data_IF_103883027590
#
_entry.id   IF_103883027590
#
_cell.length_a   1.000
_cell.length_b   1.000
_cell.length_c   1.000
_cell.angle_alpha   90.00
_cell.angle_beta   90.00
_cell.angle_gamma   90.00
#
_symmetry.space_group_name_H-M   'P 1'
#
loop_
_entity.id
_entity.type
_entity.pdbx_description
1 polymer ?
#
# COMPACT_ATOMS: atom_id res chain seq x y z
N UNK A 1 13.12 1.13 -17.95
CA UNK A 1 12.39 2.32 -17.13
C UNK A 1 13.32 2.46 -15.83
N UNK A 2 13.62 3.98 -15.72
CA UNK A 2 13.96 4.18 -14.40
C UNK A 2 13.05 3.98 -13.17
N UNK A 3 13.40 3.24 -12.16
CA UNK A 3 12.84 2.80 -10.90
C UNK A 3 12.17 3.80 -9.58
N UNK A 4 11.28 4.27 -10.02
CA UNK A 4 10.30 5.42 -9.21
C UNK A 4 11.00 5.05 -8.02
N UNK A 5 10.67 4.12 -6.85
CA UNK A 5 11.34 3.46 -5.77
C UNK A 5 12.33 2.79 -5.95
N UNK A 6 13.72 3.12 -4.87
CA UNK A 6 14.87 1.39 -4.85
C UNK A 6 14.65 1.64 -3.81
N UNK A 7 14.81 0.30 -2.99
CA UNK A 7 15.67 0.18 -1.60
C UNK A 7 16.31 -1.00 -2.12
N UNK A 8 17.44 -0.43 -1.11
CA UNK A 8 18.75 -1.18 -1.23
C UNK A 8 19.02 -1.82 0.10
N UNK A 9 19.22 -3.12 0.59
CA UNK A 9 19.81 -3.62 1.76
C UNK A 9 19.42 -3.34 2.92
N UNK A 10 18.37 -2.59 3.18
CA UNK A 10 17.78 -2.13 4.70
C UNK A 10 18.04 -3.50 5.14
N UNK A 11 18.37 -2.87 6.77
CA UNK A 11 18.06 -3.22 8.18
C UNK A 11 17.44 -2.69 8.88
N UNK A 12 16.19 -3.38 9.89
CA UNK A 12 15.35 -2.53 9.91
C UNK A 12 15.11 -3.52 11.55
N UNK A 13 15.63 -2.50 12.83
CA UNK A 13 15.35 -3.34 14.06
C UNK A 13 14.49 -2.47 14.87
N UNK A 14 13.58 -3.45 15.66
CA UNK A 14 12.84 -3.25 17.17
C UNK A 14 13.88 -3.65 18.18
N UNK A 15 14.20 -2.54 18.71
CA UNK A 15 15.41 -2.73 20.00
C UNK A 15 16.47 -4.13 19.67
N UNK A 16 16.18 -5.41 19.83
CA UNK A 16 17.18 -5.92 19.50
C UNK A 16 17.06 -7.05 18.62
N UNK A 17 15.25 -6.90 17.74
CA UNK A 17 15.09 -7.91 16.79
C UNK A 17 15.27 -7.30 15.96
N UNK A 18 15.56 -7.95 15.17
CA UNK A 18 16.17 -7.87 13.44
C UNK A 18 15.01 -8.27 12.63
N UNK A 19 14.35 -7.46 12.05
CA UNK A 19 12.71 -7.28 11.46
C UNK A 19 13.41 -7.74 10.13
N UNK A 20 13.83 -6.72 9.62
CA UNK A 20 14.15 -6.81 8.21
C UNK A 20 15.57 -6.63 7.72
N UNK A 21 16.19 -7.74 6.98
CA UNK A 21 17.47 -8.66 6.71
C UNK A 21 18.36 -8.08 5.76
N UNK A 22 18.67 -7.33 5.18
CA UNK A 22 19.28 -6.84 4.43
C UNK A 22 18.44 -6.97 2.73
N UNK A 23 16.91 -6.39 3.04
CA UNK A 23 16.40 -6.55 1.57
C UNK A 23 16.05 -5.34 0.84
N UNK A 24 16.25 -5.82 -0.55
CA UNK A 24 16.46 -4.71 -1.84
C UNK A 24 15.04 -4.99 -2.63
N UNK A 25 14.51 -4.25 -3.19
CA UNK A 25 13.32 -4.33 -4.05
C UNK A 25 13.58 -2.98 -4.85
N UNK A 26 12.36 -2.87 -5.97
CA UNK A 26 12.35 -1.90 -6.73
C UNK A 26 10.99 -1.75 -7.31
N UNK A 27 10.26 -0.31 -7.30
CA UNK A 27 9.26 0.05 -8.35
C UNK A 27 9.61 0.63 -9.29
N UNK A 28 8.46 0.25 -10.43
CA UNK A 28 9.03 1.27 -11.38
C UNK A 28 7.68 1.73 -11.34
N UNK A 29 7.71 2.95 -12.57
CA UNK A 29 6.30 3.80 -12.43
C UNK A 29 5.37 2.86 -13.42
N UNK A 30 4.21 2.93 -12.78
CA UNK A 30 2.74 2.50 -13.48
C UNK A 30 2.58 0.86 -13.41
N UNK A 31 3.14 -0.01 -12.60
CA UNK A 31 3.26 -1.18 -12.11
C UNK A 31 2.98 -0.82 -10.69
N UNK A 32 2.21 -2.54 -10.67
CA UNK A 32 1.61 -2.97 -8.84
C UNK A 32 2.84 -4.03 -9.19
N UNK A 33 3.93 -3.56 -7.82
CA UNK A 33 4.87 -4.23 -7.32
C UNK A 33 3.96 -5.06 -5.62
N UNK A 34 4.29 -6.10 -5.45
CA UNK A 34 3.99 -7.26 -4.14
C UNK A 34 4.79 -7.32 -3.50
N UNK A 35 4.48 -7.06 -2.17
CA UNK A 35 5.42 -7.66 -0.87
C UNK A 35 4.44 -9.03 -0.63
N UNK A 36 4.35 -9.97 -0.67
CA UNK A 36 3.93 -11.15 0.06
C UNK A 36 4.47 -12.14 0.67
N UNK A 37 4.06 -12.79 1.91
CA UNK A 37 4.41 -13.39 2.85
C UNK A 37 3.65 -13.72 4.25
N UNK A 38 4.18 -14.77 4.75
CA UNK A 38 3.52 -14.61 6.31
C UNK A 38 3.38 -13.96 7.46
N UNK A 39 2.21 -13.68 7.95
CA UNK A 39 2.22 -12.59 9.27
C UNK A 39 3.61 -12.32 10.00
N UNK A 40 4.17 -11.67 10.20
CA UNK A 40 5.61 -11.61 11.22
C UNK A 40 6.64 -11.85 9.49
N UNK A 41 6.24 -11.86 8.82
CA UNK A 41 7.33 -11.79 7.69
C UNK A 41 8.56 -10.45 7.50
N UNK A 42 7.60 -9.18 8.15
CA UNK A 42 8.56 -8.19 7.79
C UNK A 42 7.85 -7.37 6.97
N UNK A 43 6.78 -7.76 6.04
CA UNK A 43 6.24 -7.21 5.03
C UNK A 43 5.74 -5.57 5.62
N UNK A 44 4.80 -5.12 6.59
CA UNK A 44 4.45 -3.77 7.15
C UNK A 44 5.63 -2.72 8.09
N UNK A 45 6.88 -3.34 8.47
CA UNK A 45 7.95 -3.25 8.84
C UNK A 45 8.55 -1.88 7.53
N UNK A 46 8.93 -3.15 6.50
CA UNK A 46 9.50 -2.69 4.95
C UNK A 46 8.38 -1.06 4.62
N UNK A 47 7.12 -1.47 4.96
CA UNK A 47 6.29 -0.14 4.61
C UNK A 47 6.15 1.26 5.29
N UNK A 48 6.53 0.82 6.71
CA UNK A 48 6.91 1.77 7.73
C UNK A 48 7.74 2.93 7.86
N UNK A 49 9.09 1.82 6.85
CA UNK A 49 10.73 2.18 6.87
C UNK A 49 10.26 3.26 5.90
N UNK A 50 9.93 2.45 4.72
CA UNK A 50 9.50 3.57 3.13
C UNK A 50 9.19 4.85 3.57
N UNK A 51 7.90 4.75 4.62
CA UNK A 51 7.11 6.04 4.82
C UNK A 51 7.66 6.92 6.05
N UNK A 52 9.24 6.49 6.28
CA UNK A 52 9.50 7.17 7.39
C UNK A 52 9.17 7.48 9.20
N UNK A 53 8.02 6.76 9.16
CA UNK A 53 7.66 6.10 10.18
C UNK A 53 8.83 5.20 11.19
N UNK A 54 9.71 4.58 10.88
CA UNK A 54 10.47 3.81 11.14
C UNK A 54 11.84 4.20 10.29
N UNK A 55 12.90 4.43 10.81
CA UNK A 55 14.51 4.70 9.98
C UNK A 55 15.13 3.05 9.96
N UNK A 56 15.90 3.04 8.85
CA UNK A 56 17.00 1.62 8.48
C UNK A 56 18.10 2.10 9.67
N UNK A 57 18.17 0.89 9.93
CA UNK A 57 20.09 1.22 10.55
C UNK A 57 20.61 1.33 9.51
N UNK A 58 20.34 0.41 8.45
CA UNK A 58 21.69 0.49 7.11
C UNK A 58 20.93 0.17 5.79
N UNK A 59 21.24 0.64 5.11
CA UNK A 59 21.23 0.50 3.47
C UNK A 59 20.20 1.68 3.36
N UNK A 60 19.96 1.98 1.80
CA UNK A 60 19.36 3.23 1.14
C UNK A 60 18.29 2.94 1.04
N UNK A 61 16.96 3.81 0.87
CA UNK A 61 16.00 4.39 0.31
C UNK A 61 15.96 5.23 -0.66
N UNK A 62 15.63 5.28 -1.71
CA UNK A 62 15.37 6.23 -2.84
C UNK A 62 14.38 6.64 -3.76
N UNK A 63 13.59 7.56 -3.62
CA UNK A 63 12.25 7.85 -4.44
C UNK A 63 12.86 8.82 -5.45
N UNK A 64 12.17 8.49 -6.30
CA UNK A 64 12.59 9.66 -7.71
C UNK A 64 13.92 10.17 -7.40
N UNK A 65 14.87 8.98 -7.47
CA UNK A 65 16.39 9.50 -7.10
C UNK A 65 16.72 10.36 -6.12
N UNK A 66 15.78 10.41 -5.07
CA UNK A 66 15.98 11.15 -3.82
C UNK A 66 16.36 10.16 -2.38
N UNK A 67 16.68 10.33 -1.84
CA UNK A 67 16.92 9.48 -0.75
C UNK A 67 16.13 10.24 0.26
N UNK A 68 15.69 8.94 1.08
CA UNK A 68 14.11 9.26 2.05
C UNK A 68 14.18 8.38 3.06
N UNK A 69 15.47 7.91 3.16
CA UNK A 69 16.14 7.03 4.35
C UNK A 69 15.90 7.29 5.94
N UNK A 70 15.96 9.00 6.06
CA UNK A 70 15.76 9.13 7.04
C UNK A 70 14.84 10.75 6.90
N UNK A 71 14.04 10.57 5.85
CA UNK A 71 13.18 11.65 5.70
C UNK A 71 12.11 11.69 6.77
N UNK A 72 11.17 12.69 7.33
CA UNK A 72 10.10 12.64 7.99
C UNK A 72 8.76 12.55 7.53
N UNK A 73 7.91 11.94 7.99
CA UNK A 73 7.13 11.15 7.22
C UNK A 73 6.01 12.24 6.33
N UNK A 74 5.76 13.57 7.35
CA UNK A 74 5.29 14.44 5.96
C UNK A 74 6.08 15.25 4.82
N UNK A 75 7.04 15.67 5.00
CA UNK A 75 8.39 15.47 3.57
C UNK A 75 7.92 14.42 2.83
N UNK A 76 8.06 13.39 3.05
CA UNK A 76 7.83 11.40 2.32
C UNK A 76 6.91 12.25 1.50
N UNK A 77 5.55 12.49 2.25
CA UNK A 77 3.62 12.51 1.49
C UNK A 77 3.89 13.95 0.72
N UNK A 78 4.25 15.15 0.81
CA UNK A 78 4.84 15.98 -0.13
C UNK A 78 5.56 15.75 -1.38
N UNK A 79 6.06 14.71 -1.15
CA UNK A 79 7.00 14.01 -2.39
C UNK A 79 5.62 13.36 -3.43
N UNK A 80 4.73 13.02 -3.01
CA UNK A 80 3.93 11.87 -3.44
C UNK A 80 3.57 10.79 -3.34
N UNK A 81 4.64 10.32 -2.01
CA UNK A 81 5.12 8.90 -1.51
C UNK A 81 3.57 8.15 -0.33
N UNK A 82 2.64 8.22 -0.50
CA UNK A 82 1.73 7.28 0.20
C UNK A 82 1.13 6.35 0.41
N UNK A 83 1.11 6.46 2.30
CA UNK A 83 1.05 5.20 2.72
C UNK A 83 -0.64 4.82 3.18
N UNK A 84 -1.20 3.87 3.10
CA UNK A 84 -2.77 3.39 3.75
C UNK A 84 -2.24 1.97 4.36
N UNK A 85 -2.09 2.26 5.88
CA UNK A 85 -1.85 1.40 6.94
C UNK A 85 -2.87 0.38 7.08
N UNK A 86 -2.16 -0.73 7.55
CA UNK A 86 -3.61 -1.29 8.45
C UNK A 86 -3.79 -1.07 9.55
N UNK A 87 -5.83 -1.81 9.47
CA UNK A 87 -6.60 -1.28 10.12
C UNK A 87 -7.47 -0.24 10.11
N UNK A 88 -7.38 0.48 8.82
CA UNK A 88 -7.81 1.14 7.70
C UNK A 88 -7.66 3.00 8.56
N UNK A 89 -7.95 3.09 9.25
CA UNK A 89 -7.17 4.36 10.32
C UNK A 89 -8.28 5.63 9.64
N UNK A 90 -9.15 5.36 9.94
CA UNK A 90 -10.58 6.36 9.61
C UNK A 90 -10.39 7.55 10.79
N UNK A 91 -11.03 8.83 10.37
CA UNK A 91 -11.17 9.47 11.61
C UNK A 91 -12.32 9.05 11.62
N UNK A 92 -12.79 8.55 13.39
CA UNK A 92 -13.91 8.16 13.21
C UNK A 92 -15.32 9.02 13.88
N UNK A 93 -14.91 9.64 14.31
CA UNK A 93 -15.94 11.10 14.54
C UNK A 93 -16.25 12.43 13.55
N UNK A 94 -15.49 12.08 12.29
CA UNK A 94 -15.75 12.77 11.25
C UNK A 94 -16.45 12.49 10.32
N UNK A 95 -17.16 13.03 9.19
CA UNK A 95 -18.30 12.74 7.90
C UNK A 95 -17.12 11.55 7.02
N UNK A 96 -17.31 11.19 6.16
CA UNK A 96 -16.67 9.92 5.12
C UNK A 96 -16.54 11.62 4.24
N UNK A 97 -16.70 12.55 4.15
CA UNK A 97 -16.59 13.96 3.31
C UNK A 97 -15.46 14.44 4.05
N UNK A 98 -15.27 14.75 5.20
CA UNK A 98 -14.69 15.45 5.96
C UNK A 98 -13.12 14.52 6.15
N UNK A 99 -13.35 13.27 6.24
CA UNK A 99 -12.26 12.10 6.25
C UNK A 99 -11.76 12.59 4.59
N UNK A 100 -12.48 12.31 3.46
CA UNK A 100 -11.56 12.82 2.15
C UNK A 100 -10.81 14.00 2.01
N UNK A 101 -11.38 14.86 2.26
CA UNK A 101 -11.01 16.49 2.52
C UNK A 101 -9.78 16.38 3.32
N UNK A 102 -9.70 15.54 3.73
CA UNK A 102 -8.35 15.55 5.27
C UNK A 102 -6.65 14.90 4.47
N UNK A 103 -7.47 14.03 3.38
CA UNK A 103 -6.69 13.37 1.93
C UNK A 103 -6.00 14.62 1.50
N UNK A 104 -6.79 15.73 1.22
CA UNK A 104 -5.98 16.62 0.11
C UNK A 104 -5.48 17.67 1.38
N UNK A 105 -5.22 17.75 2.35
CA UNK A 105 -4.37 18.36 3.84
C UNK A 105 -2.66 19.50 2.78
N UNK A 106 -2.27 18.51 2.27
CA UNK A 106 -0.55 18.58 2.09
C UNK A 106 -1.04 19.68 0.54
N UNK A 107 -1.85 19.52 -0.32
CA UNK A 107 -2.10 20.18 -1.64
C UNK A 107 -2.69 22.42 -1.13
N UNK A 108 -3.06 22.37 0.53
CA UNK A 108 -3.82 23.23 0.98
C UNK A 108 -5.03 24.10 0.79
N UNK A 109 -5.64 23.24 -0.35
CA UNK A 109 -7.10 23.05 -1.00
C UNK A 109 -7.50 22.12 -1.08
N UNK A 110 -8.85 21.87 -1.35
CA UNK A 110 -9.70 20.56 -1.51
C UNK A 110 -9.90 20.47 -3.25
N UNK A 111 -9.48 20.19 -3.77
CA UNK A 111 -9.75 19.96 -5.37
C UNK A 111 -11.35 19.58 -5.63
N UNK A 112 -12.33 20.06 -6.13
CA UNK A 112 -13.69 19.44 -6.55
C UNK A 112 -13.15 18.44 -7.61
N UNK A 113 -12.37 18.20 -8.62
CA UNK A 113 -12.35 17.26 -9.56
C UNK A 113 -11.63 16.08 -8.72
N UNK A 114 -11.15 16.34 -7.82
CA UNK A 114 -10.30 14.76 -7.19
C UNK A 114 -11.76 14.40 -6.26
N UNK A 115 -12.48 14.90 -5.30
CA UNK A 115 -13.52 14.73 -4.68
C UNK A 115 -14.42 14.02 -6.18
N UNK A 116 -14.64 14.51 -7.41
CA UNK A 116 -15.61 13.67 -8.45
C UNK A 116 -14.77 12.39 -8.72
N UNK A 117 -13.79 12.46 -8.72
CA UNK A 117 -13.09 11.25 -9.21
C UNK A 117 -13.03 10.40 -8.03
N UNK A 118 -12.80 10.57 -7.22
CA UNK A 118 -12.89 9.45 -5.96
C UNK A 118 -14.58 9.11 -5.48
N UNK A 119 -14.98 9.82 -5.55
CA UNK A 119 -16.75 9.40 -5.83
C UNK A 119 -17.16 8.24 -6.55
N UNK A 120 -16.72 8.74 -7.98
CA UNK A 120 -17.32 7.99 -8.88
C UNK A 120 -16.10 6.44 -8.72
N UNK A 121 -15.13 6.03 -8.16
CA UNK A 121 -14.32 4.92 -7.71
C UNK A 121 -14.89 4.28 -6.56
N UNK A 122 -15.58 5.26 -5.69
CA UNK A 122 -16.22 4.88 -4.72
C UNK A 122 -17.35 5.19 -4.59
N UNK A 123 -18.42 4.75 -5.46
CA UNK A 123 -20.45 5.53 -5.20
C UNK A 123 -20.67 5.38 -3.79
N UNK A 124 -20.36 4.45 -3.36
CA UNK A 124 -20.88 4.37 -1.49
C UNK A 124 -20.45 5.07 -0.94
N UNK A 125 -19.48 5.54 -0.75
CA UNK A 125 -18.92 7.02 -0.40
C UNK A 125 -19.90 7.82 -0.41
N UNK A 126 -20.21 8.02 -1.51
CA UNK A 126 -20.64 9.38 -1.78
C UNK A 126 -21.79 9.47 -1.84
N UNK A 127 -22.82 8.16 -1.43
CA UNK A 127 -24.73 8.11 -0.86
C UNK A 127 -24.14 8.20 0.90
N UNK A 128 -22.76 8.19 1.20
CA UNK A 128 -23.02 7.67 2.49
C UNK A 128 -22.15 9.53 3.10
N UNK A 129 -21.47 10.19 2.48
CA UNK A 129 -20.74 11.63 2.28
C UNK A 129 -21.10 12.08 3.65
N UNK A 130 -22.45 12.14 4.15
CA UNK A 130 -22.19 12.88 5.41
C UNK A 130 -22.26 12.30 7.04
N UNK A 131 -22.48 11.01 6.72
CA UNK A 131 -22.45 9.93 7.57
C UNK A 131 -21.24 9.93 8.12
N UNK A 132 -21.05 9.97 9.57
CA UNK A 132 -20.31 9.83 10.66
C UNK A 132 -19.24 8.23 10.34
N UNK A 133 -17.50 8.12 9.77
CA UNK A 133 -17.12 7.53 9.29
C UNK A 133 -16.35 5.94 10.56
N UNK A 134 -16.85 6.32 11.76
CA UNK A 134 -16.87 5.45 12.50
C UNK A 134 -18.31 4.06 12.63
N UNK A 135 -19.40 4.61 12.12
CA UNK A 135 -20.47 3.87 11.60
C UNK A 135 -20.73 3.42 10.57
N UNK A 136 -19.21 3.33 9.51
CA UNK A 136 -19.40 2.53 8.43
C UNK A 136 -19.13 1.10 8.74
N UNK A 137 -19.56 0.50 7.71
CA UNK A 137 -19.28 -1.19 7.45
C UNK A 137 -17.47 -1.50 7.77
N UNK A 138 -17.03 -2.55 7.71
CA UNK A 138 -15.23 -2.44 7.75
C UNK A 138 -15.11 -2.58 6.20
N UNK A 139 -15.11 -2.72 5.09
CA UNK A 139 -15.41 -2.31 4.34
C UNK A 139 -15.33 -0.77 3.24
N UNK A 140 -16.07 -0.42 3.69
CA UNK A 140 -16.43 0.89 3.39
C UNK A 140 -15.60 1.87 4.11
N UNK A 141 -15.01 1.44 5.62
CA UNK A 141 -13.90 2.19 6.31
C UNK A 141 -12.56 2.04 5.56
N UNK A 142 -12.54 0.78 4.70
CA UNK A 142 -11.32 0.47 4.23
C UNK A 142 -11.41 1.40 2.94
N UNK A 143 -12.18 1.34 2.32
CA UNK A 143 -12.38 2.25 0.84
C UNK A 143 -12.55 3.71 1.40
N UNK A 144 -13.14 4.25 2.33
CA UNK A 144 -12.73 5.80 2.63
C UNK A 144 -11.47 5.72 3.34
N UNK A 145 -10.35 4.93 3.61
CA UNK A 145 -8.61 4.85 3.82
C UNK A 145 -8.32 5.17 2.53
N UNK A 146 -8.59 4.11 0.99
CA UNK A 146 -8.06 4.27 0.06
C UNK A 146 -8.51 5.87 -0.23
N UNK A 147 -9.60 6.29 -0.87
CA UNK A 147 -10.34 7.02 -1.09
C UNK A 147 -9.42 8.35 -0.81
N UNK A 148 -8.97 8.25 0.96
CA UNK A 148 -8.37 9.34 1.39
C UNK A 148 -6.83 9.78 0.96
N UNK A 149 -6.46 8.49 0.74
CA UNK A 149 -5.32 8.50 -0.07
C UNK A 149 -4.96 9.48 -1.07
N UNK A 150 -6.26 9.01 -1.96
CA UNK A 150 -5.98 9.38 -3.38
C UNK A 150 -6.22 10.83 -3.56
N UNK A 151 -6.56 11.44 -2.76
CA UNK A 151 -6.62 12.94 -2.62
C UNK A 151 -5.92 13.79 -2.70
N UNK A 152 -4.86 12.88 -2.43
CA UNK A 152 -3.37 13.89 -2.31
C UNK A 152 -2.45 13.81 -3.79
N UNK A 153 -3.31 13.13 -5.06
CA UNK A 153 -3.09 12.84 -5.93
C UNK A 153 -1.29 11.92 -6.28
N UNK A 154 -1.41 10.85 -5.23
CA UNK A 154 0.39 10.17 -4.91
C UNK A 154 0.43 9.89 -6.64
N UNK A 155 1.50 10.32 -6.30
CA UNK A 155 2.76 9.70 -7.45
C UNK A 155 3.28 7.37 -7.38
N UNK A 156 3.23 7.63 -6.41
CA UNK A 156 3.21 5.78 -5.34
C UNK A 156 2.25 5.73 -4.17
N UNK A 157 1.28 4.68 -4.32
CA UNK A 157 0.04 4.13 -3.34
C UNK A 157 1.23 2.87 -2.54
N UNK A 158 1.23 2.99 -1.17
CA UNK A 158 1.49 2.38 -0.24
C UNK A 158 0.52 1.58 0.18
N UNK A 159 -0.22 0.24 -0.18
CA UNK A 159 -1.42 -0.35 1.28
C UNK A 159 -1.24 -1.54 2.07
N UNK A 160 -0.93 -1.43 2.95
CA UNK A 160 -1.19 -2.69 4.39
C UNK A 160 -2.23 -3.25 4.06
N UNK A 161 -2.21 -4.74 3.54
CA UNK A 161 -3.24 -5.43 3.52
C UNK A 161 -4.77 -4.84 3.86
N UNK A 162 -4.63 -4.32 2.31
CA UNK A 162 -6.01 -3.73 2.32
C UNK A 162 -7.48 -4.69 2.14
N UNK A 163 -6.81 -5.85 1.48
CA UNK A 163 -8.23 -7.29 2.33
C UNK A 163 -8.29 -7.82 3.45
N UNK A 164 -7.10 -7.49 4.57
CA UNK A 164 -7.84 -8.12 5.67
C UNK A 164 -8.88 -7.87 6.61
N UNK A 165 -9.58 -8.97 7.02
CA UNK A 165 -10.49 -8.96 7.55
C UNK A 165 -11.86 -8.46 6.90
N UNK A 166 -11.82 -8.63 5.63
CA UNK A 166 -13.25 -8.24 4.79
C UNK A 166 -13.86 -9.23 4.19
N UNK A 167 -15.19 -9.37 4.26
CA UNK A 167 -15.72 -10.61 3.38
C UNK A 167 -15.64 -10.75 2.15
N UNK A 168 -15.17 -11.93 1.35
CA UNK A 168 -15.12 -12.50 0.24
C UNK A 168 -15.40 -11.37 -1.25
N UNK A 169 -16.49 -11.14 -1.41
CA UNK A 169 -16.96 -10.40 -2.13
C UNK A 169 -16.40 -8.65 -1.78
N UNK A 170 -16.26 -7.92 -0.66
CA UNK A 170 -15.42 -6.92 -0.67
C UNK A 170 -14.12 -6.91 -0.84
N UNK A 171 -13.31 -8.10 -0.54
CA UNK A 171 -12.08 -8.45 -0.91
C UNK A 171 -12.17 -8.41 -2.86
N UNK A 172 -12.69 -8.99 -3.36
CA UNK A 172 -12.75 -8.63 -4.72
C UNK A 172 -12.95 -7.06 -5.30
N UNK A 173 -13.69 -6.28 -4.40
CA UNK A 173 -13.67 -5.28 -4.85
C UNK A 173 -13.07 -4.30 -4.44
N UNK A 174 -12.10 -4.49 -3.60
CA UNK A 174 -10.72 -3.75 -3.21
C UNK A 174 -9.52 -4.36 -4.29
N UNK A 175 -9.17 -5.95 -4.87
CA UNK A 175 -8.71 -5.69 -5.47
C UNK A 175 -9.13 -5.21 -7.07
N UNK A 176 -10.58 -5.25 -7.51
CA UNK A 176 -10.41 -4.30 -8.87
C UNK A 176 -10.53 -3.16 -8.72
N UNK A 177 -10.41 -2.41 -7.43
CA UNK A 177 -10.12 -0.95 -7.67
C UNK A 177 -8.66 -1.12 -7.49
N UNK A 178 -8.00 -1.89 -7.11
CA UNK A 178 -6.37 -1.77 -7.18
C UNK A 178 -6.16 -2.25 -8.52
N UNK A 179 -7.03 -2.83 -8.99
CA UNK A 179 -6.41 -2.77 -10.86
C UNK A 179 -7.16 -2.01 -11.87
N UNK A 180 -8.32 -1.38 -11.31
CA UNK A 180 -8.45 -0.16 -12.23
C UNK A 180 -7.27 1.04 -11.97
N UNK A 181 -7.05 1.35 -10.79
CA UNK A 181 -6.00 2.51 -10.48
C UNK A 181 -4.79 2.16 -10.96
N UNK A 182 -4.39 1.25 -11.40
CA UNK A 182 -3.16 1.00 -12.17
C UNK A 182 -3.12 1.26 -13.53
N UNK A 183 -4.34 0.87 -14.57
CA UNK A 183 -4.92 0.84 -15.79
C UNK A 183 -4.95 2.16 -15.73
N UNK A 184 -5.34 3.01 -14.75
CA UNK A 184 -5.13 4.82 -15.00
C UNK A 184 -3.83 4.98 -14.69
N UNK A 185 -3.11 4.44 -14.69
CA UNK A 185 -1.74 5.19 -14.40
C UNK A 185 -0.80 4.89 -13.13
N UNK A 186 -1.64 4.57 -11.84
CA UNK A 186 -1.27 4.59 -10.53
C UNK A 186 -0.25 3.60 -10.46
N UNK A 187 1.45 3.74 -9.27
CA UNK A 187 2.04 3.11 -9.30
C UNK A 187 2.05 2.79 -7.62
N UNK A 188 1.73 1.40 -7.45
CA UNK A 188 1.31 0.67 -6.50
C UNK A 188 2.31 -0.27 -5.81
N UNK A 189 2.51 -0.01 -4.58
CA UNK A 189 3.51 -1.07 -3.30
C UNK A 189 2.18 -1.60 -2.92
N UNK A 190 2.14 -3.23 -2.39
CA UNK A 190 1.04 -3.95 -2.29
C UNK A 190 1.49 -4.91 -1.11
N UNK A 191 1.20 -4.72 0.01
CA UNK A 191 1.83 -5.79 0.86
C UNK A 191 0.25 -6.39 1.02
N UNK A 192 0.62 -8.25 1.28
CA UNK A 192 -0.59 -8.77 1.26
C UNK A 192 0.07 -10.03 1.82
N UNK A 193 -1.18 -11.07 2.58
CA UNK A 193 -1.22 -11.93 2.61
C UNK A 193 -1.63 -12.94 2.26
N UNK A 194 -2.97 -13.09 1.53
CA UNK A 194 -3.48 -13.02 0.30
C UNK A 194 -2.66 -13.30 -1.12
N UNK A 195 -1.93 -14.36 -0.92
CA UNK A 195 -1.21 -14.22 -2.01
C UNK A 195 -1.60 -14.64 -3.28
N UNK A 196 -2.36 -15.61 -3.81
CA UNK A 196 -3.28 -15.99 -4.63
C UNK A 196 -4.38 -14.85 -5.34
N UNK A 197 -4.50 -13.83 -4.56
CA UNK A 197 -5.35 -12.43 -4.93
C UNK A 197 -4.33 -11.05 -5.65
N UNK A 198 -3.34 -11.32 -4.53
CA UNK A 198 -2.31 -10.55 -5.31
C UNK A 198 -1.45 -10.65 -6.17
N UNK A 199 -0.81 -11.91 -6.74
CA UNK A 199 -0.20 -12.31 -7.35
C UNK A 199 -1.34 -11.69 -8.90
N UNK A 200 -2.77 -12.34 -8.70
CA UNK A 200 -3.16 -12.13 -10.25
C UNK A 200 -3.24 -10.73 -10.36
N UNK A 201 -2.99 -9.67 -9.34
CA UNK A 201 -2.88 -7.98 -10.48
C UNK A 201 -1.61 -7.30 -10.52
N UNK A 202 -0.45 -8.45 -9.83
CA UNK A 202 0.73 -7.69 -10.11
C UNK A 202 1.48 -8.20 -10.72
N UNK A 203 1.91 -6.90 -11.41
CA UNK A 203 3.52 -7.33 -12.39
C UNK A 203 4.99 -7.79 -11.91
N UNK A 204 5.26 -7.82 -10.71
CA UNK A 204 6.08 -7.80 -10.12
C UNK A 204 5.79 -8.18 -8.86
N UNK A 205 6.26 -9.27 -8.17
CA UNK A 205 6.56 -9.50 -6.45
C UNK A 205 7.48 -10.04 -6.09
N UNK A 206 7.70 -9.81 -4.66
CA UNK A 206 9.02 -10.57 -4.10
C UNK A 206 8.20 -11.18 -2.62
N UNK A 207 8.47 -12.33 -2.32
CA UNK A 207 8.29 -13.32 -1.20
C UNK A 207 9.10 -12.88 -0.27
N UNK A 208 8.57 -12.49 0.95
CA UNK A 208 9.56 -12.42 2.08
C UNK A 208 9.25 -12.97 3.26
N UNK A 209 10.42 -13.78 3.68
CA UNK A 209 10.34 -14.59 4.83
C UNK A 209 11.25 -14.38 6.13
N UNK A 210 11.03 -14.15 7.10
CA UNK A 210 11.98 -13.95 8.27
C UNK A 210 12.88 -12.83 8.35
N UNK A 211 12.26 -11.62 7.38
CA UNK A 211 12.60 -10.67 7.14
C UNK A 211 13.76 -10.62 5.84
N UNK A 212 13.52 -11.31 5.27
CA UNK A 212 14.31 -12.08 3.67
C UNK A 212 13.69 -11.94 2.36
N UNK A 213 13.89 -11.24 1.45
CA UNK A 213 13.38 -11.52 0.67
C UNK A 213 14.07 -13.67 -0.07
N UNK A 214 13.47 -14.57 -0.06
CA UNK A 214 13.81 -15.68 -0.69
C UNK A 214 13.49 -15.85 -2.15
N UNK A 215 12.16 -15.16 -2.72
CA UNK A 215 11.86 -15.32 -4.29
C UNK A 215 11.52 -14.07 -4.62
N UNK A 216 11.25 -13.49 -6.09
CA UNK A 216 11.09 -12.59 -6.84
C UNK A 216 10.95 -13.49 -7.77
N UNK A 217 9.72 -12.59 -8.92
CA UNK A 217 9.36 -12.80 -10.73
C UNK A 217 8.33 -11.90 -10.78
N UNK A 218 7.92 -12.23 -11.86
CA UNK A 218 6.31 -11.87 -12.37
C UNK A 218 5.46 -12.73 -11.53
N UNK A 219 4.47 -11.66 -10.85
CA UNK A 219 2.79 -12.46 -10.81
C UNK A 219 2.55 -13.36 -11.34
N UNK A 220 2.76 -13.68 -12.44
CA UNK A 220 2.48 -15.17 -12.72
C UNK A 220 3.25 -16.13 -12.62
N UNK A 221 4.50 -15.95 -12.61
CA UNK A 221 5.41 -17.06 -12.71
C UNK A 221 5.66 -16.98 -11.46
N UNK A 222 5.24 -16.52 -10.08
CA UNK A 222 4.96 -16.59 -8.73
C UNK A 222 3.89 -17.90 -8.91
N UNK A 223 2.53 -17.54 -9.08
CA UNK A 223 1.36 -18.42 -9.61
C UNK A 223 1.38 -19.72 -9.98
N UNK A 224 2.71 -19.94 -10.95
CA UNK A 224 2.84 -21.26 -11.20
C UNK A 224 3.66 -22.22 -10.66
N UNK A 225 4.73 -21.08 -9.69
CA UNK A 225 5.78 -21.90 -8.82
C UNK A 225 5.55 -23.13 -7.86
N UNK A 226 6.01 -23.67 -7.75
CA UNK A 226 5.40 -25.05 -6.75
C UNK A 226 5.76 -24.36 -4.96
N UNK A 227 6.71 -24.02 -5.24
CA UNK A 227 7.38 -23.22 -3.52
C UNK A 227 6.22 -22.62 -3.55
N UNK A 228 5.87 -21.38 -4.03
CA UNK A 228 4.77 -20.67 -3.42
C UNK A 228 3.20 -21.23 -3.57
N UNK A 229 2.96 -22.10 -4.51
CA UNK A 229 1.75 -22.66 -4.62
C UNK A 229 1.75 -23.21 -2.58
N UNK A 230 2.99 -24.30 -2.63
CA UNK A 230 2.81 -25.12 -1.38
C UNK A 230 2.55 -23.91 -0.27
N UNK A 231 3.72 -23.31 0.17
CA UNK A 231 3.46 -22.06 1.09
C UNK A 231 2.77 -21.52 1.33
N UNK A 232 1.91 -20.68 -0.05
CA UNK A 232 1.15 -19.57 0.48
C UNK A 232 -0.33 -19.64 -0.66
N UNK A 233 -0.75 -20.54 -1.13
CA UNK A 233 -1.58 -20.60 -2.29
C UNK A 233 -2.69 -21.87 -1.62
N UNK A 234 -2.18 -22.51 -0.95
CA UNK A 234 -3.09 -23.83 -0.33
C UNK A 234 -3.25 -25.14 -1.24
N UNK A 235 -1.83 -25.57 -1.56
CA UNK A 235 -1.66 -26.84 -2.27
C UNK A 235 -2.86 -28.07 -1.68
#
# INVERSE_FOLDING_TARGET
>A
MAAMLKVHDIHVYYGKIHAVKGVSFEVNEGEIVSLIGANGAGKSTILKTVSGLMHPKSGTIEFMGKDIAHMEPNKIVTKGLVHVPEGRRVFAHMSVMENIEMGAYILGRVPEEAVEDVFSRFPRLKERSRQEAGTLSGGEQQMLAMARALMSKPKLIMMDEPSMGLSPILVEQIFSIIAELRQSGATILLVEQNANKALKITDRAYVLETGRITLSGSGRELLESEDVKKAYLGG
#
